data_IF_797038835755
#
_entry.id   IF_797038835755
#
_cell.length_a   1.000
_cell.length_b   1.000
_cell.length_c   1.000
_cell.angle_alpha   90.00
_cell.angle_beta   90.00
_cell.angle_gamma   90.00
#
_symmetry.space_group_name_H-M   'P 1'
#
loop_
_entity.id
_entity.type
_entity.pdbx_description
1 polymer ?
#
# COMPACT_ATOMS: atom_id res chain seq x y z
N UNK A 1 5.57 -24.20 -68.05
CA UNK A 1 6.60 -24.48 -67.47
C UNK A 1 6.85 -23.86 -65.65
N UNK A 2 6.61 -25.61 -65.04
CA UNK A 2 7.00 -26.07 -65.47
C UNK A 2 8.17 -26.15 -63.40
N UNK A 3 7.65 -26.72 -62.48
CA UNK A 3 8.90 -27.38 -61.37
C UNK A 3 8.49 -26.61 -60.01
N UNK A 4 8.82 -26.91 -58.86
CA UNK A 4 8.56 -27.96 -57.84
C UNK A 4 8.73 -27.40 -56.95
N UNK A 5 7.55 -27.89 -55.83
CA UNK A 5 7.91 -29.49 -55.11
C UNK A 5 9.20 -28.64 -53.69
N UNK A 6 8.69 -28.39 -52.78
CA UNK A 6 10.09 -29.03 -51.54
C UNK A 6 8.65 -29.09 -49.90
N UNK A 7 8.72 -30.37 -49.75
CA UNK A 7 8.24 -30.41 -48.52
C UNK A 7 9.44 -30.84 -47.68
N UNK A 8 9.42 -31.49 -46.25
CA UNK A 8 10.20 -31.96 -45.63
C UNK A 8 10.56 -30.61 -44.57
N UNK A 9 10.81 -31.05 -42.93
CA UNK A 9 10.67 -31.97 -42.66
C UNK A 9 10.71 -31.86 -40.58
N UNK A 10 10.11 -32.79 -40.03
CA UNK A 10 9.48 -32.37 -38.71
C UNK A 10 11.14 -32.27 -37.82
N UNK A 11 11.14 -31.84 -36.23
CA UNK A 11 11.80 -32.72 -35.50
C UNK A 11 11.44 -31.93 -33.79
N UNK A 12 10.03 -32.95 -33.39
CA UNK A 12 9.55 -33.28 -32.13
C UNK A 12 11.32 -32.90 -30.93
N UNK A 13 11.64 -31.87 -30.06
CA UNK A 13 12.31 -31.98 -28.51
C UNK A 13 11.23 -32.57 -27.82
N UNK A 14 11.16 -34.23 -27.25
CA UNK A 14 10.91 -34.24 -26.23
C UNK A 14 11.68 -34.37 -25.31
N UNK A 15 11.84 -33.55 -24.07
CA UNK A 15 13.08 -33.20 -23.15
C UNK A 15 12.24 -34.50 -22.03
N UNK A 16 12.10 -35.53 -21.46
CA UNK A 16 11.95 -36.24 -20.57
C UNK A 16 13.54 -36.05 -19.58
N UNK A 17 13.26 -35.09 -18.52
CA UNK A 17 13.95 -35.46 -17.69
C UNK A 17 13.27 -36.54 -16.34
N UNK A 18 13.62 -36.98 -15.99
CA UNK A 18 13.26 -37.89 -14.88
C UNK A 18 14.81 -38.05 -13.52
N UNK A 19 14.83 -37.02 -13.12
CA UNK A 19 15.85 -37.02 -11.68
C UNK A 19 14.96 -38.20 -10.72
N UNK A 20 15.36 -39.07 -10.41
CA UNK A 20 14.94 -40.46 -8.75
C UNK A 20 16.92 -39.64 -8.31
N UNK A 21 15.89 -39.85 -6.93
CA UNK A 21 16.75 -39.75 -5.62
C UNK A 21 17.69 -38.57 -5.20
N UNK A 22 17.35 -37.98 -4.01
CA UNK A 22 17.70 -37.57 -3.12
C UNK A 22 16.83 -37.47 -1.49
N UNK A 23 16.69 -38.63 -0.56
CA UNK A 23 16.42 -38.35 0.23
C UNK A 23 17.11 -37.59 0.98
N UNK A 24 16.81 -35.96 1.05
CA UNK A 24 17.33 -35.14 2.06
C UNK A 24 16.29 -34.50 2.37
N UNK A 25 16.32 -34.45 3.55
CA UNK A 25 14.79 -33.30 3.95
C UNK A 25 15.64 -31.98 3.75
N UNK A 26 14.73 -31.48 2.64
CA UNK A 26 14.83 -30.06 2.47
C UNK A 26 13.32 -29.80 3.36
N UNK A 27 14.18 -29.02 4.08
CA UNK A 27 13.42 -28.04 5.11
C UNK A 27 12.55 -27.23 3.68
N UNK A 28 11.87 -27.81 3.11
CA UNK A 28 11.35 -26.32 1.79
C UNK A 28 11.28 -25.34 2.50
N UNK A 29 12.19 -24.37 2.03
CA UNK A 29 12.23 -23.06 2.36
C UNK A 29 11.14 -22.62 2.31
N UNK A 30 10.61 -22.12 3.06
CA UNK A 30 8.86 -21.42 3.59
C UNK A 30 9.61 -20.27 2.86
N UNK A 31 8.99 -20.44 1.35
CA UNK A 31 9.54 -18.88 0.73
C UNK A 31 8.12 -17.75 0.86
N UNK A 32 8.22 -16.75 1.84
CA UNK A 32 7.53 -16.18 1.52
C UNK A 32 7.36 -15.10 1.22
N UNK A 33 8.33 -14.84 0.09
CA UNK A 33 8.57 -13.20 -0.47
C UNK A 33 7.58 -13.54 -1.78
N UNK A 34 6.89 -12.76 -2.07
CA UNK A 34 6.23 -12.55 -3.05
C UNK A 34 5.31 -11.23 -2.75
N UNK A 35 4.08 -11.54 -4.37
CA UNK A 35 3.24 -10.14 -3.89
C UNK A 35 1.67 -11.21 -3.52
N UNK A 36 1.23 -10.75 -2.66
CA UNK A 36 -0.25 -11.71 -2.05
C UNK A 36 -1.54 -10.73 -2.31
N UNK A 37 -2.83 -11.30 -2.38
CA UNK A 37 -4.14 -9.97 -2.09
C UNK A 37 -4.95 -10.95 -1.36
N UNK A 38 -5.40 -10.40 -0.78
CA UNK A 38 -6.94 -10.83 0.66
C UNK A 38 -7.32 -11.48 -0.49
N UNK A 39 -8.04 -12.87 0.10
CA UNK A 39 -9.05 -13.62 -0.69
C UNK A 39 -10.19 -12.88 -0.70
N UNK A 40 -10.71 -11.98 0.82
CA UNK A 40 -11.92 -11.80 1.21
C UNK A 40 -11.33 -10.44 1.61
N UNK A 41 -11.48 -9.18 1.08
CA UNK A 41 -10.93 -8.20 1.12
C UNK A 41 -12.31 -7.79 2.76
N UNK A 42 -13.26 -7.90 2.39
CA UNK A 42 -14.30 -7.44 3.21
C UNK A 42 -14.18 -7.67 4.70
N UNK A 43 -13.04 -8.67 4.78
CA UNK A 43 -12.66 -9.54 6.41
C UNK A 43 -11.64 -8.96 6.73
N UNK A 44 -10.63 -8.27 5.73
CA UNK A 44 -8.77 -8.30 6.26
C UNK A 44 -8.64 -7.16 6.71
N UNK A 45 -9.49 -5.99 6.52
CA UNK A 45 -9.17 -4.85 7.06
C UNK A 45 -7.87 -4.67 5.77
N UNK A 46 -7.19 -5.15 4.82
CA UNK A 46 -5.95 -5.33 3.82
C UNK A 46 -6.34 -6.14 2.61
N UNK A 47 -6.01 -4.87 2.06
CA UNK A 47 -6.11 -5.62 0.54
C UNK A 47 -5.23 -6.12 0.06
N UNK A 48 -3.77 -5.58 -0.33
CA UNK A 48 -2.51 -6.07 -0.64
C UNK A 48 -1.66 -6.71 0.23
N UNK A 49 -0.39 -7.62 0.35
CA UNK A 49 0.42 -7.56 1.14
C UNK A 49 1.97 -8.00 -0.19
N UNK A 50 3.12 -7.39 0.21
CA UNK A 50 4.31 -7.72 -0.59
C UNK A 50 4.95 -8.29 0.57
N UNK A 51 5.70 -9.23 0.16
CA UNK A 51 7.18 -9.88 1.17
C UNK A 51 8.49 -9.78 0.71
N UNK A 52 9.55 -9.05 0.85
CA UNK A 52 10.76 -9.65 -0.03
C UNK A 52 12.09 -9.71 1.06
N UNK A 53 12.92 -10.46 0.56
CA UNK A 53 14.11 -10.26 2.06
C UNK A 53 15.32 -8.68 1.54
N UNK A 54 15.46 -8.80 2.86
CA UNK A 54 16.33 -7.18 2.65
C UNK A 54 17.57 -7.60 3.52
N UNK A 55 18.98 -8.10 2.99
CA UNK A 55 19.79 -8.97 4.30
C UNK A 55 19.14 -10.44 4.80
N UNK A 56 19.43 -10.05 5.93
CA UNK A 56 18.73 -11.40 6.82
C UNK A 56 17.45 -11.32 7.20
N UNK A 57 17.12 -10.35 6.91
CA UNK A 57 15.52 -9.45 7.39
C UNK A 57 14.48 -9.75 6.53
N UNK A 58 13.01 -10.12 6.82
CA UNK A 58 12.21 -10.21 5.54
C UNK A 58 11.64 -8.54 5.97
N UNK A 59 11.36 -7.84 5.18
CA UNK A 59 10.19 -6.66 4.51
C UNK A 59 9.00 -7.29 4.25
N UNK A 60 7.93 -6.56 5.14
CA UNK A 60 6.28 -6.97 4.72
C UNK A 60 5.86 -5.34 4.31
N UNK A 61 4.92 -5.26 3.45
CA UNK A 61 4.66 -3.61 3.37
C UNK A 61 2.82 -4.32 2.76
N UNK A 62 2.05 -3.37 3.25
CA UNK A 62 1.03 -4.30 3.42
C UNK A 62 0.12 -2.96 2.98
N UNK A 63 -0.94 -3.28 1.79
CA UNK A 63 -1.81 -2.05 1.14
C UNK A 63 -0.11 -0.80 0.28
N UNK A 64 -0.83 0.17 0.83
CA UNK A 64 0.05 1.67 0.68
C UNK A 64 1.03 2.15 1.72
N UNK A 65 1.21 0.99 2.68
CA UNK A 65 1.66 1.28 4.35
C UNK A 65 3.39 1.49 3.46
N UNK A 66 4.21 2.25 4.78
CA UNK A 66 5.27 1.96 4.93
C UNK A 66 5.96 0.64 5.08
N UNK A 67 6.85 -0.13 4.20
CA UNK A 67 7.25 -1.05 4.27
C UNK A 67 8.24 -1.52 6.10
N UNK A 68 7.34 -2.94 6.79
CA UNK A 68 7.89 -3.54 8.10
C UNK A 68 8.77 -3.70 8.04
N UNK A 69 9.77 -4.50 8.97
CA UNK A 69 11.04 -4.93 9.08
C UNK A 69 9.62 -7.07 9.69
N UNK A 70 9.97 -7.71 9.24
CA UNK A 70 9.17 -8.83 10.27
C UNK A 70 10.59 -9.89 10.17
N UNK A 71 10.52 -10.80 11.39
CA UNK A 71 11.39 -11.60 11.98
C UNK A 71 10.58 -13.12 12.05
N UNK A 72 11.60 -13.78 11.13
CA UNK A 72 10.88 -15.12 10.60
C UNK A 72 11.35 -16.31 12.10
N UNK A 73 9.80 -16.33 12.58
CA UNK A 73 10.01 -17.79 13.89
C UNK A 73 9.37 -18.91 13.68
N UNK A 74 9.35 -19.82 14.71
CA UNK A 74 9.05 -20.98 14.91
C UNK A 74 7.25 -21.40 14.27
N UNK A 75 6.58 -20.30 14.61
CA UNK A 75 5.19 -20.22 14.23
C UNK A 75 5.32 -19.64 12.73
N UNK A 76 5.71 -18.97 12.02
CA UNK A 76 6.10 -17.88 10.93
C UNK A 76 6.86 -16.74 11.00
N UNK A 77 5.80 -15.61 10.28
CA UNK A 77 6.74 -14.85 9.77
C UNK A 77 6.39 -13.56 10.41
N UNK A 78 7.02 -13.20 11.92
CA UNK A 78 6.30 -12.15 12.66
C UNK A 78 6.86 -10.89 12.28
N UNK A 79 5.57 -10.05 11.89
CA UNK A 79 5.62 -8.17 11.40
C UNK A 79 5.58 -7.80 12.57
N UNK A 80 6.80 -6.39 12.83
CA UNK A 80 6.70 -5.12 13.60
C UNK A 80 5.53 -4.89 13.83
N UNK A 81 4.98 -3.81 14.66
CA UNK A 81 4.14 -3.34 14.29
C UNK A 81 4.67 -2.30 13.52
N UNK A 82 3.63 -1.62 13.29
CA UNK A 82 4.04 0.19 12.76
C UNK A 82 4.93 0.97 13.55
N UNK A 83 6.20 1.34 12.87
CA UNK A 83 6.66 2.11 13.93
C UNK A 83 6.15 2.87 14.46
N UNK A 84 6.60 4.26 15.45
CA UNK A 84 5.29 5.12 14.65
C UNK A 84 5.59 6.12 13.82
N UNK A 85 4.91 5.89 12.69
CA UNK A 85 4.20 6.85 11.82
C UNK A 85 4.73 8.20 12.81
N UNK A 86 5.01 9.38 12.29
CA UNK A 86 4.97 10.66 12.78
C UNK A 86 3.34 10.62 12.76
N UNK A 87 2.75 10.60 14.02
CA UNK A 87 1.68 10.23 14.52
C UNK A 87 0.48 11.36 13.37
N UNK A 88 0.01 11.37 12.65
CA UNK A 88 -1.10 12.08 12.47
C UNK A 88 -2.18 11.70 12.85
N UNK A 89 -2.96 11.56 14.01
CA UNK A 89 -3.96 11.06 14.90
C UNK A 89 -5.06 11.84 14.01
N UNK A 90 -5.61 10.34 13.34
CA UNK A 90 -6.99 10.86 12.25
C UNK A 90 -6.90 10.74 10.96
N UNK A 91 -6.11 9.90 10.65
CA UNK A 91 -6.25 9.37 9.13
C UNK A 91 -7.45 8.74 9.48
N UNK A 92 -8.61 8.62 9.15
CA UNK A 92 -10.26 7.81 9.75
C UNK A 92 -9.91 6.89 9.40
N UNK A 93 -10.61 5.84 10.22
CA UNK A 93 -9.94 4.27 10.67
C UNK A 93 -9.58 3.75 9.33
N UNK A 94 -7.92 3.85 9.50
CA UNK A 94 -7.02 2.52 9.37
C UNK A 94 -6.40 2.08 10.51
N UNK A 95 -7.20 2.13 11.81
CA UNK A 95 -6.86 1.39 13.27
C UNK A 95 -6.02 0.06 13.01
N UNK A 96 -6.40 -0.13 11.37
CA UNK A 96 -5.79 -2.05 11.38
C UNK A 96 -4.87 -2.43 11.62
N UNK A 97 -3.86 -1.33 11.69
CA UNK A 97 -1.94 -2.28 11.78
C UNK A 97 -1.14 -1.64 12.88
N UNK A 98 -1.56 -0.92 13.47
CA UNK A 98 -0.62 -0.99 14.80
C UNK A 98 -0.56 -2.39 14.99
N UNK A 99 -1.00 -3.35 15.20
CA UNK A 99 -0.92 -4.19 15.88
C UNK A 99 0.00 -5.12 15.00
N UNK A 100 0.95 -5.91 15.78
CA UNK A 100 1.68 -6.95 15.26
C UNK A 100 0.78 -7.87 14.59
N UNK A 101 1.41 -8.30 13.35
CA UNK A 101 0.66 -9.42 12.75
C UNK A 101 1.17 -10.36 12.35
N UNK A 102 1.43 -12.13 12.42
CA UNK A 102 1.68 -12.73 12.06
C UNK A 102 1.55 -13.70 10.61
N UNK A 103 2.61 -13.83 9.80
CA UNK A 103 2.22 -14.26 8.14
C UNK A 103 2.31 -15.50 8.01
N UNK A 104 1.47 -16.95 8.19
CA UNK A 104 1.51 -18.62 8.50
C UNK A 104 1.49 -18.51 6.77
N UNK A 105 2.63 -19.65 6.67
CA UNK A 105 2.66 -20.56 5.44
C UNK A 105 1.68 -21.57 5.79
N UNK A 106 0.40 -22.51 5.39
CA UNK A 106 -0.17 -23.20 6.11
C UNK A 106 -0.56 -24.29 4.25
N UNK A 107 -0.15 -25.68 4.55
CA UNK A 107 -0.11 -26.39 3.12
C UNK A 107 -0.08 -25.73 2.30
N UNK A 108 0.84 -24.43 1.92
CA UNK A 108 1.11 -23.68 0.53
C UNK A 108 0.16 -22.62 0.44
N UNK A 109 -0.55 -22.41 1.45
CA UNK A 109 -1.43 -21.09 1.35
C UNK A 109 -1.07 -20.16 2.29
N UNK A 110 -0.48 -18.87 1.88
CA UNK A 110 -0.40 -17.66 3.20
C UNK A 110 -1.02 -17.30 3.89
N UNK A 111 -1.13 -17.08 5.19
CA UNK A 111 -2.56 -16.84 5.79
C UNK A 111 -2.08 -15.60 6.74
N UNK A 112 -2.49 -14.53 6.78
CA UNK A 112 -2.28 -13.29 7.34
C UNK A 112 -3.34 -13.36 8.91
N UNK A 113 -2.68 -13.47 10.21
CA UNK A 113 -3.21 -13.69 11.45
C UNK A 113 -2.92 -12.35 12.10
N UNK A 114 -4.18 -11.64 12.71
CA UNK A 114 -4.37 -10.45 13.09
C UNK A 114 -4.66 -10.96 14.57
N UNK A 115 -3.49 -10.78 15.64
CA UNK A 115 -4.37 -10.66 17.28
C UNK A 115 -4.92 -9.50 17.55
N UNK A 116 -6.71 -9.23 17.81
CA UNK A 116 -6.87 -8.18 18.78
C UNK A 116 -7.09 -8.35 20.13
N UNK A 117 -6.60 -7.65 21.04
CA UNK A 117 -6.59 -7.84 22.70
C UNK A 117 -8.04 -8.17 22.54
N UNK A 118 -8.64 -9.04 23.68
CA UNK A 118 -9.94 -9.40 23.52
C UNK A 118 -10.83 -10.21 22.88
N UNK A 119 -10.59 -10.20 21.54
CA UNK A 119 -11.03 -10.75 20.44
C UNK A 119 -10.52 -12.30 19.66
N UNK A 120 -11.10 -12.93 19.08
CA UNK A 120 -10.79 -13.71 18.75
C UNK A 120 -9.66 -13.80 17.34
N UNK A 121 -8.55 -14.04 17.22
CA UNK A 121 -7.93 -14.04 15.88
C UNK A 121 -8.46 -13.62 14.57
N UNK A 122 -8.47 -12.84 14.24
CA UNK A 122 -8.35 -12.41 12.33
C UNK A 122 -8.00 -13.27 11.48
N UNK A 123 -8.34 -14.53 10.42
CA UNK A 123 -6.99 -14.71 9.80
C UNK A 123 -7.66 -14.56 8.50
N UNK A 124 -6.99 -13.93 7.59
CA UNK A 124 -6.98 -13.63 6.17
C UNK A 124 -5.80 -14.36 5.55
N UNK A 125 -6.84 -15.28 3.99
CA UNK A 125 -6.36 -16.33 3.23
C UNK A 125 -5.85 -15.49 2.27
N UNK A 126 -4.64 -15.04 2.12
CA UNK A 126 -3.56 -14.53 1.25
C UNK A 126 -3.63 -15.54 -0.13
N UNK A 127 -3.95 -15.01 -1.47
CA UNK A 127 -3.85 -15.59 -2.87
C UNK A 127 -2.53 -14.97 -3.31
N UNK A 128 -1.58 -16.16 -4.13
CA UNK A 128 -0.48 -15.04 -4.60
C UNK A 128 -1.21 -14.06 -5.85
N UNK A 129 -0.36 -13.49 -6.64
CA UNK A 129 -0.71 -12.96 -7.88
C UNK A 129 0.81 -12.56 -8.21
N UNK A 130 0.53 -12.32 -9.68
CA UNK A 130 2.02 -11.44 -10.83
C UNK A 130 1.96 -10.30 -9.79
N UNK A 131 3.34 -9.98 -9.96
CA UNK A 131 3.72 -8.45 -9.77
C UNK A 131 3.10 -7.78 -10.08
N UNK A 132 3.06 -7.87 -11.61
CA UNK A 132 2.34 -6.65 -12.37
C UNK A 132 0.97 -6.58 -12.22
N UNK A 133 0.07 -7.65 -11.46
CA UNK A 133 -1.22 -7.12 -11.67
C UNK A 133 -1.22 -6.44 -10.05
N UNK A 134 -0.14 -6.80 -8.82
CA UNK A 134 -0.12 -5.97 -7.55
C UNK A 134 0.27 -4.75 -7.63
N UNK A 135 1.40 -3.99 -8.52
CA UNK A 135 1.27 -2.68 -9.16
C UNK A 135 0.28 -2.37 -9.71
N UNK A 136 -0.40 -2.46 -10.24
CA UNK A 136 -1.44 -1.95 -10.56
C UNK A 136 -2.50 -1.88 -9.69
N UNK A 137 -3.09 -2.80 -8.95
CA UNK A 137 -3.64 -2.92 -7.84
C UNK A 137 -3.88 -1.98 -6.66
N UNK A 138 -2.02 -1.59 -6.52
CA UNK A 138 -1.68 -0.98 -5.63
C UNK A 138 -1.64 0.21 -5.98
N UNK A 139 -0.99 0.69 -7.17
CA UNK A 139 -1.44 2.24 -7.80
C UNK A 139 -2.84 2.51 -7.31
N UNK A 140 -3.94 1.55 -7.68
CA UNK A 140 -5.35 2.05 -7.70
C UNK A 140 -5.86 2.24 -6.07
N UNK A 141 -5.33 1.66 -5.47
CA UNK A 141 -5.47 1.78 -3.81
C UNK A 141 -4.66 3.27 -3.29
N UNK A 142 -3.66 3.89 -3.95
CA UNK A 142 -3.14 4.38 -3.56
C UNK A 142 -3.85 5.78 -4.42
N UNK A 143 -4.33 5.91 -5.89
CA UNK A 143 -5.30 6.81 -6.13
C UNK A 143 -6.26 7.14 -5.23
N UNK A 144 -7.01 6.32 -4.83
CA UNK A 144 -8.64 6.36 -4.08
C UNK A 144 -7.71 6.77 -2.49
N UNK A 145 -6.60 6.61 -2.36
CA UNK A 145 -6.26 7.30 -1.04
C UNK A 145 -5.92 8.55 -1.38
N UNK A 146 -5.23 9.01 -2.36
CA UNK A 146 -5.17 10.62 -2.68
C UNK A 146 -6.32 11.44 -2.92
N UNK A 147 -7.42 10.58 -3.48
CA UNK A 147 -8.25 11.77 -3.77
C UNK A 147 -9.15 11.46 -2.00
N UNK A 148 -9.76 10.43 -0.61
CA UNK A 148 -9.50 10.68 -0.02
C UNK A 148 -9.16 12.33 1.25
N UNK A 149 -7.19 11.88 0.78
CA UNK A 149 -6.64 12.80 1.43
C UNK A 149 -6.93 14.17 0.98
N UNK A 150 -7.44 14.55 -0.15
CA UNK A 150 -7.18 15.79 -1.02
C UNK A 150 -8.58 16.40 -0.36
N UNK A 151 -9.90 15.46 -0.68
CA UNK A 151 -11.26 15.71 -0.12
C UNK A 151 -11.37 16.11 1.41
N UNK A 152 -10.50 15.44 2.26
CA UNK A 152 -10.23 16.13 3.20
C UNK A 152 -9.27 17.06 3.90
N UNK A 153 -8.31 17.33 3.14
CA UNK A 153 -7.78 18.48 3.43
C UNK A 153 -8.87 19.80 2.38
N UNK A 154 -9.24 19.66 1.92
CA UNK A 154 -9.98 20.50 1.13
C UNK A 154 -11.59 21.13 2.01
N UNK A 155 -11.75 20.15 2.89
CA UNK A 155 -12.90 20.06 3.86
C UNK A 155 -12.55 20.55 5.24
N UNK A 156 -10.85 20.33 5.41
CA UNK A 156 -10.34 21.07 6.27
C UNK A 156 -9.83 22.69 6.50
N UNK A 157 -9.67 22.82 4.81
CA UNK A 157 -9.68 24.80 4.21
C UNK A 157 -10.70 25.41 4.75
N UNK A 158 -12.11 24.76 4.54
CA UNK A 158 -13.30 25.55 4.35
C UNK A 158 -13.23 25.49 6.27
N UNK A 159 -13.35 24.50 7.00
CA UNK A 159 -13.54 24.53 8.77
C UNK A 159 -12.16 26.00 8.93
N UNK A 160 -11.12 25.77 8.22
CA UNK A 160 -10.27 26.70 8.41
C UNK A 160 -10.43 28.40 7.92
N UNK A 161 -10.84 28.91 6.92
CA UNK A 161 -11.90 29.65 6.47
C UNK A 161 -12.55 29.71 7.70
N UNK A 162 -13.87 29.40 7.85
CA UNK A 162 -14.95 29.72 8.85
C UNK A 162 -14.08 30.82 10.03
N UNK A 163 -13.28 30.04 10.54
CA UNK A 163 -12.52 30.54 11.73
C UNK A 163 -11.77 32.08 11.67
N UNK A 164 -11.35 32.13 10.35
CA UNK A 164 -10.75 33.32 9.65
C UNK A 164 -11.30 34.31 8.67
N UNK A 165 -12.69 34.36 8.78
CA UNK A 165 -13.05 35.07 8.23
C UNK A 165 -13.38 34.97 6.84
N UNK A 166 -13.56 34.12 6.39
CA UNK A 166 -13.83 33.21 5.16
C UNK A 166 -12.53 33.25 4.23
N UNK A 167 -11.42 33.52 4.89
CA UNK A 167 -9.98 33.66 4.35
C UNK A 167 -9.32 31.97 4.48
N UNK A 168 -8.91 31.28 3.14
CA UNK A 168 -8.50 29.77 2.94
C UNK A 168 -7.09 30.14 3.39
N UNK A 169 -5.99 29.29 4.12
CA UNK A 169 -5.12 29.46 4.55
C UNK A 169 -4.21 30.11 4.09
N UNK A 170 -3.18 30.75 3.65
CA UNK A 170 -1.97 31.56 3.06
C UNK A 170 -0.93 30.25 2.20
N UNK A 171 -1.02 29.95 0.91
CA UNK A 171 0.15 29.00 0.49
C UNK A 171 0.94 28.23 1.26
N UNK A 172 1.79 29.43 1.65
CA UNK A 172 3.31 29.32 2.60
C UNK A 172 2.80 28.73 4.45
N UNK A 173 1.17 28.49 4.49
CA UNK A 173 0.96 27.88 5.86
C UNK A 173 0.03 26.53 5.12
N UNK A 174 0.20 26.30 3.97
CA UNK A 174 -0.03 25.02 3.77
C UNK A 174 0.47 24.06 3.47
N UNK A 175 1.27 23.29 4.58
CA UNK A 175 2.07 22.21 4.52
C UNK A 175 2.28 21.46 5.98
N UNK A 176 2.99 20.57 6.06
CA UNK A 176 3.11 19.69 7.38
C UNK A 176 3.04 20.29 8.92
N UNK A 177 4.06 21.18 8.83
CA UNK A 177 4.63 22.02 10.04
C UNK A 177 4.21 22.95 10.27
N UNK A 178 2.95 23.51 9.61
CA UNK A 178 2.25 24.43 9.74
C UNK A 178 1.25 25.32 10.65
N UNK A 179 0.76 25.85 10.95
CA UNK A 179 -0.12 25.94 11.75
C UNK A 179 -1.45 25.67 11.49
N UNK A 180 -1.93 25.64 10.14
CA UNK A 180 -2.72 24.74 9.70
C UNK A 180 -2.74 23.36 9.85
N UNK A 181 -1.20 22.61 9.42
CA UNK A 181 -1.86 21.26 9.72
C UNK A 181 -1.74 21.02 11.05
N UNK A 182 -1.12 21.71 12.07
CA UNK A 182 -1.18 21.65 14.11
C UNK A 182 -3.01 22.24 14.02
N UNK A 183 -3.72 22.58 13.18
CA UNK A 183 -4.65 22.65 13.44
C UNK A 183 -5.78 21.30 13.15
N UNK A 184 -5.46 20.30 12.21
CA UNK A 184 -5.90 19.09 11.86
C UNK A 184 -6.42 18.51 12.96
N UNK A 185 -5.75 18.63 14.09
CA UNK A 185 -5.64 17.72 15.38
C UNK A 185 -6.70 18.25 16.01
N UNK A 186 -7.32 19.21 15.37
CA UNK A 186 -8.47 19.87 16.70
C UNK A 186 -10.00 19.45 15.99
N UNK A 187 -9.87 18.61 14.92
CA UNK A 187 -10.81 17.93 13.82
C UNK A 187 -10.82 16.43 13.82
N UNK A 188 -9.48 16.21 14.83
CA UNK A 188 -9.39 14.42 14.79
C UNK A 188 -8.75 14.06 13.31
N UNK A 189 -8.18 14.87 12.80
CA UNK A 189 -7.14 14.58 11.65
C UNK A 189 -5.76 14.70 12.08
N UNK A 190 -4.90 14.66 11.07
CA UNK A 190 -3.16 14.90 10.66
C UNK A 190 -2.93 15.64 9.09
N UNK A 191 -2.15 15.40 9.18
CA UNK A 191 -1.18 16.00 7.93
C UNK A 191 -1.17 14.62 7.12
N UNK A 192 -1.75 14.15 5.66
CA UNK A 192 -1.92 12.80 4.99
C UNK A 192 -0.83 12.52 4.83
N UNK A 193 0.09 11.21 4.51
CA UNK A 193 0.84 10.69 3.99
C UNK A 193 0.62 10.24 2.78
N UNK A 194 1.69 10.64 2.04
CA UNK A 194 1.34 10.00 0.66
C UNK A 194 1.58 8.48 0.26
N UNK A 195 1.05 7.93 -0.48
CA UNK A 195 0.59 6.65 -0.68
C UNK A 195 1.61 5.81 -1.40
N UNK A 196 2.32 7.01 -2.52
CA UNK A 196 3.64 6.14 -3.17
C UNK A 196 4.94 6.36 -2.67
N UNK A 197 5.44 7.41 -1.50
CA UNK A 197 6.37 7.37 -0.89
C UNK A 197 6.60 7.25 0.75
N UNK A 198 5.30 6.78 1.28
CA UNK A 198 5.52 7.23 2.83
C UNK A 198 5.57 8.05 3.30
N UNK A 199 6.15 9.08 2.55
CA UNK A 199 6.62 10.67 3.66
C UNK A 199 5.08 11.62 3.80
N UNK A 200 5.11 12.51 4.63
CA UNK A 200 3.80 13.42 4.27
C UNK A 200 3.68 13.64 2.89
N UNK A 201 2.67 14.17 2.82
CA UNK A 201 1.98 14.68 0.99
C UNK A 201 2.42 16.03 1.39
N UNK A 202 3.10 16.95 0.07
CA UNK A 202 3.92 17.93 -0.17
C UNK A 202 3.84 18.44 -1.32
N UNK A 203 3.77 20.13 -1.38
CA UNK A 203 3.49 20.35 -3.04
C UNK A 203 4.32 20.00 -3.86
N UNK A 204 3.63 19.90 -4.99
CA UNK A 204 4.71 18.79 -6.20
C UNK A 204 3.25 18.41 -7.28
N UNK A 205 3.96 18.13 -8.49
CA UNK A 205 3.18 17.53 -9.14
C UNK A 205 3.39 16.02 -9.53
N UNK A 206 3.86 15.12 -8.52
CA UNK A 206 4.24 13.77 -8.61
C UNK A 206 3.10 12.91 -7.83
N UNK A 207 3.55 11.60 -8.11
CA UNK A 207 1.75 10.74 -7.65
C UNK A 207 2.11 11.23 -6.62
N UNK A 208 0.99 11.86 -5.76
CA UNK A 208 0.33 11.62 -4.10
C UNK A 208 0.81 12.89 -3.62
N UNK A 209 1.15 13.88 -4.31
CA UNK A 209 1.79 15.20 -4.30
C UNK A 209 0.29 15.96 -4.60
N UNK A 210 0.52 17.38 -3.89
CA UNK A 210 -0.38 18.44 -4.37
C UNK A 210 -0.05 19.55 -4.80
N UNK A 211 -1.12 20.35 -5.48
CA UNK A 211 -1.24 21.76 -5.87
C UNK A 211 -2.16 22.74 -5.37
N UNK A 212 -1.59 23.63 -4.34
CA UNK A 212 -2.78 24.55 -3.69
C UNK A 212 -2.31 25.68 -4.24
N UNK A 213 -3.31 26.35 -4.01
CA UNK A 213 -3.78 28.01 -4.77
C UNK A 213 -4.55 28.73 -3.79
N UNK A 214 -4.75 29.94 -3.81
CA UNK A 214 -5.78 30.51 -2.81
C UNK A 214 -6.12 31.83 -3.80
N UNK A 215 -7.21 32.54 -3.66
CA UNK A 215 -7.73 33.70 -4.51
C UNK A 215 -8.86 34.11 -3.53
N UNK A 216 -8.43 35.31 -2.77
CA UNK A 216 -9.22 35.84 -1.85
C UNK A 216 -9.84 34.98 -0.80
N UNK A 217 -11.67 34.94 -1.31
CA UNK A 217 -12.16 33.44 -0.31
C UNK A 217 -12.22 32.42 -0.61
N UNK A 218 -11.46 32.64 -2.08
CA UNK A 218 -11.55 31.19 -2.90
C UNK A 218 -9.97 30.44 -2.81
N UNK A 219 -10.37 28.91 -2.55
CA UNK A 219 -9.36 28.47 -2.99
C UNK A 219 -8.93 26.89 -4.31
N UNK A 220 -8.10 26.55 -4.32
CA UNK A 220 -7.98 25.57 -5.48
C UNK A 220 -7.12 24.23 -4.66
N UNK A 221 -7.21 23.10 -4.95
CA UNK A 221 -6.49 21.93 -4.17
C UNK A 221 -6.78 20.86 -5.28
N UNK A 222 -5.69 20.27 -5.80
CA UNK A 222 -5.44 19.18 -6.60
C UNK A 222 -4.28 18.37 -6.38
N UNK A 223 -5.01 17.05 -5.97
CA UNK A 223 -3.74 16.07 -5.66
C UNK A 223 -3.44 15.37 -7.62
N UNK A 224 -2.19 14.68 -7.32
CA UNK A 224 -2.03 13.70 -8.25
C UNK A 224 -2.04 12.73 -8.35
N UNK A 225 -1.87 11.65 -9.02
CA UNK A 225 -2.31 10.72 -9.38
C UNK A 225 -1.46 9.62 -9.95
N UNK A 226 -1.44 8.34 -9.90
CA UNK A 226 -0.17 7.08 -10.39
C UNK A 226 -0.13 7.44 -11.97
N UNK A 227 -0.93 7.86 -12.57
CA UNK A 227 -0.54 7.85 -14.05
C UNK A 227 -0.74 9.56 -14.50
N UNK A 228 -0.57 10.31 -13.18
CA UNK A 228 -0.44 11.91 -13.81
C UNK A 228 -1.72 12.47 -13.67
N UNK A 229 -2.69 11.70 -14.02
CA UNK A 229 -4.20 12.63 -13.47
C UNK A 229 -4.39 13.60 -12.45
N UNK A 230 -4.91 14.49 -12.91
CA UNK A 230 -5.13 15.41 -11.88
C UNK A 230 -6.57 15.67 -11.12
N UNK A 231 -6.97 15.80 -9.88
CA UNK A 231 -7.85 15.44 -9.12
C UNK A 231 -8.13 16.49 -8.57
N UNK A 232 -9.49 17.58 -8.88
CA UNK A 232 -9.58 18.62 -8.33
C UNK A 232 -10.72 18.40 -6.96
N UNK A 233 -10.31 18.93 -5.89
CA UNK A 233 -11.34 18.90 -4.75
C UNK A 233 -12.03 20.15 -4.83
N UNK A 234 -13.53 20.13 -4.75
CA UNK A 234 -14.52 20.92 -4.48
C UNK A 234 -14.78 20.78 -3.76
#
# INVERSE_FOLDING_TARGET
MARALAAALTVALVATGASLAACGGEEAGQDYAGFWRAADVALADCTLVKVWEDGDAYLVRVDYEAPRSATLGAGGLRVGAAGPATASPGAGAGDALESACELVLRRGTLVLVRAEAGASPLEVVLRPVAEVAYEQELASLSDDRVRMEVMALASAVYAWAERHGGRPPAVPLFGPDSEFARSLDTLGAGWPTNPFTAEPMHSGDGPGDFAYSTAGSDFELIGYLSDGEAYAAE
#
